data_IF_291742724400
#
_entry.id   IF_291742724400
#
_cell.length_a   1.000
_cell.length_b   1.000
_cell.length_c   1.000
_cell.angle_alpha   90.00
_cell.angle_beta   90.00
_cell.angle_gamma   90.00
#
_symmetry.space_group_name_H-M   'P 1'
#
loop_
_entity.id
_entity.type
_entity.pdbx_description
1 polymer ?
#
# COMPACT_ATOMS: atom_id res chain seq x y z
N UNK A 1 9.62 -5.05 -18.13
CA UNK A 1 8.27 -4.43 -17.76
C UNK A 1 7.71 -5.64 -16.91
N UNK A 2 8.40 -4.87 -14.94
CA UNK A 2 7.91 -5.53 -14.37
C UNK A 2 6.39 -5.81 -13.29
N UNK A 3 5.52 -6.35 -13.67
CA UNK A 3 4.11 -6.55 -13.27
C UNK A 3 3.94 -7.22 -11.82
N UNK A 4 3.19 -6.57 -10.79
CA UNK A 4 3.21 -6.82 -9.33
C UNK A 4 1.91 -6.90 -9.42
N UNK A 5 0.88 -7.97 -9.03
CA UNK A 5 0.01 -8.12 -8.34
C UNK A 5 -0.50 -8.50 -7.26
N UNK A 6 -0.85 -7.78 -6.08
CA UNK A 6 -1.23 -7.72 -4.44
C UNK A 6 -2.53 -8.06 -4.64
N UNK A 7 -2.51 -8.81 -4.17
CA UNK A 7 -3.81 -9.56 -3.43
C UNK A 7 -4.12 -9.44 -1.92
N UNK A 8 -5.32 -9.11 -1.86
CA UNK A 8 -5.70 -8.70 -0.12
C UNK A 8 -7.35 -8.47 -0.30
N UNK A 9 -7.39 -8.67 0.98
CA UNK A 9 -8.87 -9.04 1.34
C UNK A 9 -9.98 -7.45 1.28
N UNK A 10 -10.97 -7.55 1.34
CA UNK A 10 -11.68 -6.44 0.49
C UNK A 10 -12.18 -5.48 1.84
N UNK A 11 -11.73 -4.17 1.92
CA UNK A 11 -12.03 -3.11 3.00
C UNK A 11 -11.34 -2.78 4.43
N UNK A 12 -10.22 -3.52 3.83
CA UNK A 12 -9.45 -3.93 4.71
C UNK A 12 -7.85 -2.47 4.68
N UNK A 13 -8.24 -1.94 3.41
CA UNK A 13 -7.22 -0.39 2.93
C UNK A 13 -7.82 0.78 2.58
N UNK A 14 -8.22 1.91 2.92
CA UNK A 14 -8.30 2.93 2.54
C UNK A 14 -7.83 3.22 1.00
N UNK A 15 -8.86 4.46 0.14
CA UNK A 15 -8.69 4.52 -0.96
C UNK A 15 -6.64 5.57 -1.01
N UNK A 16 -6.57 5.88 0.22
CA UNK A 16 -5.37 6.66 0.35
C UNK A 16 -3.84 6.03 0.55
N UNK A 17 -4.88 4.85 1.31
CA UNK A 17 -3.83 3.40 1.60
C UNK A 17 -3.11 2.67 0.19
N UNK A 18 -4.08 2.54 -0.49
CA UNK A 18 -3.62 1.21 -2.11
C UNK A 18 -3.21 2.74 -2.54
N UNK A 19 -3.57 3.82 -3.01
CA UNK A 19 -3.24 4.54 -3.58
C UNK A 19 -1.50 5.14 -3.19
N UNK A 20 -0.96 5.45 -1.83
CA UNK A 20 -0.01 5.63 -1.42
C UNK A 20 1.01 3.65 -1.62
N UNK A 21 0.56 2.85 -1.40
CA UNK A 21 1.24 1.23 -1.59
C UNK A 21 1.29 1.27 -3.11
N UNK A 22 0.54 1.61 -3.92
CA UNK A 22 0.96 2.04 -5.59
C UNK A 22 2.36 2.39 -5.41
N UNK A 23 1.82 3.79 -4.96
CA UNK A 23 3.15 4.78 -5.47
C UNK A 23 4.60 3.97 -5.09
N UNK A 24 4.55 3.70 -3.63
CA UNK A 24 6.04 3.36 -2.89
C UNK A 24 6.40 2.37 -3.44
N UNK A 25 5.60 1.01 -3.72
CA UNK A 25 6.00 0.02 -4.66
C UNK A 25 6.46 0.34 -5.91
N UNK A 26 6.30 1.36 -6.75
CA UNK A 26 6.48 2.21 -7.90
C UNK A 26 8.19 2.30 -7.87
N UNK A 27 8.32 3.20 -6.48
CA UNK A 27 9.64 4.38 -6.21
C UNK A 27 10.63 3.06 -5.83
N UNK A 28 10.18 1.85 -5.25
CA UNK A 28 11.12 0.29 -5.20
C UNK A 28 11.24 -0.13 -6.28
N UNK A 29 10.50 -0.34 -7.14
CA UNK A 29 10.96 -1.02 -8.23
C UNK A 29 11.65 -0.30 -9.32
N UNK A 30 11.42 1.13 -9.26
CA UNK A 30 12.71 1.99 -9.81
C UNK A 30 13.74 1.79 -9.41
N UNK A 31 13.86 1.83 -7.63
CA UNK A 31 15.48 1.93 -7.20
C UNK A 31 16.34 0.57 -7.74
N UNK A 32 15.44 -0.72 -7.31
CA UNK A 32 15.57 -1.78 -7.21
C UNK A 32 15.94 -2.22 -8.65
N UNK A 33 14.73 -2.54 -9.54
CA UNK A 33 15.27 -3.30 -11.02
C UNK A 33 15.45 -2.17 -12.08
N UNK A 34 15.09 -0.73 -11.78
CA UNK A 34 15.35 0.38 -12.75
C UNK A 34 16.81 0.38 -12.56
N UNK A 35 17.64 0.62 -10.96
CA UNK A 35 18.51 1.32 -10.92
C UNK A 35 18.17 2.81 -10.81
N UNK A 36 17.20 3.10 -10.14
CA UNK A 36 17.00 4.39 -10.36
C UNK A 36 16.76 5.08 -11.71
N UNK A 37 16.94 4.61 -12.57
CA UNK A 37 16.30 5.40 -13.71
C UNK A 37 15.02 6.07 -13.63
N UNK A 38 14.96 7.04 -14.10
CA UNK A 38 13.48 7.41 -14.13
C UNK A 38 12.47 7.04 -14.97
N UNK A 39 13.01 6.69 -16.37
CA UNK A 39 12.20 6.31 -17.76
C UNK A 39 11.33 4.83 -17.15
N UNK A 40 12.56 3.99 -16.15
CA UNK A 40 12.22 2.64 -16.15
C UNK A 40 10.34 2.67 -15.25
N UNK A 41 10.18 3.72 -14.70
CA UNK A 41 8.80 3.96 -13.79
C UNK A 41 7.89 3.61 -15.14
N UNK A 42 7.80 3.75 -16.64
CA UNK A 42 7.18 3.54 -17.22
C UNK A 42 6.38 2.48 -17.76
N UNK A 43 7.43 1.64 -17.45
CA UNK A 43 7.31 0.18 -17.32
C UNK A 43 6.96 -0.58 -16.42
N UNK A 44 6.19 -0.14 -15.23
CA UNK A 44 6.23 -0.33 -14.22
C UNK A 44 4.89 -0.66 -14.23
N UNK A 45 3.79 -1.96 -13.90
CA UNK A 45 2.60 -2.28 -13.96
C UNK A 45 2.20 -2.88 -12.58
N UNK A 46 1.33 -2.11 -11.57
CA UNK A 46 0.61 -2.47 -10.58
C UNK A 46 -0.54 -2.72 -10.17
N UNK A 47 -1.13 -3.75 -10.12
CA UNK A 47 -2.57 -4.02 -9.44
C UNK A 47 -2.72 -4.42 -8.31
N UNK A 48 -4.15 -3.90 -8.13
CA UNK A 48 -4.38 -4.25 -6.07
C UNK A 48 -5.88 -4.42 -6.71
N UNK A 49 -6.19 -6.56 -6.16
CA UNK A 49 -7.13 -7.28 -6.68
C UNK A 49 -7.81 -7.78 -4.63
N UNK A 50 -9.18 -7.12 -4.74
CA UNK A 50 -9.51 -7.25 -3.42
C UNK A 50 -10.93 -8.03 -3.70
N UNK A 51 -10.09 -9.16 -2.83
CA UNK A 51 -10.99 -10.06 -2.70
C UNK A 51 -12.46 -10.69 -1.40
N UNK A 52 -13.48 -10.78 -1.30
CA UNK A 52 -13.96 -11.13 -0.16
C UNK A 52 -13.87 -12.06 0.74
N UNK A 53 -13.62 -11.38 2.08
CA UNK A 53 -13.19 -12.38 3.48
C UNK A 53 -12.97 -14.14 3.03
N UNK A 54 -14.16 -14.71 3.01
CA UNK A 54 -15.13 -15.75 2.36
C UNK A 54 -13.83 -16.85 1.11
N UNK A 55 -13.56 -15.93 0.42
CA UNK A 55 -12.38 -16.23 -0.21
C UNK A 55 -10.85 -16.55 0.48
N UNK A 56 -10.67 -16.30 1.51
CA UNK A 56 -9.42 -16.22 2.30
C UNK A 56 -9.21 -17.78 3.19
N UNK A 57 -8.16 -18.46 3.39
CA UNK A 57 -8.23 -18.99 4.45
C UNK A 57 -6.59 -19.12 5.16
N UNK A 58 -6.60 -18.74 6.51
CA UNK A 58 -5.59 -18.92 7.19
C UNK A 58 -5.31 -19.67 8.48
N UNK A 59 -4.59 -20.75 7.57
CA UNK A 59 -4.82 -22.25 8.55
C UNK A 59 -5.32 -22.82 8.75
N UNK A 60 -6.40 -22.99 8.14
CA UNK A 60 -7.84 -23.39 8.02
C UNK A 60 -9.05 -22.39 8.34
N UNK A 61 -8.64 -21.53 8.98
CA UNK A 61 -9.92 -20.48 9.60
C UNK A 61 -10.06 -19.64 8.22
N UNK A 62 -11.31 -19.42 8.04
CA UNK A 62 -12.05 -18.22 7.26
C UNK A 62 -12.26 -16.97 7.94
N UNK A 63 -11.67 -16.00 7.88
CA UNK A 63 -11.88 -14.52 8.50
C UNK A 63 -12.47 -14.33 8.29
N UNK A 64 -13.54 -13.51 9.15
CA UNK A 64 -14.85 -13.26 9.21
C UNK A 64 -14.22 -11.77 9.26
N UNK A 65 -15.40 -10.96 8.65
CA UNK A 65 -15.16 -9.21 8.30
C UNK A 65 -14.93 -8.54 10.21
N UNK A 66 -15.32 -9.25 11.19
CA UNK A 66 -14.97 -8.88 12.01
C UNK A 66 -13.78 -8.79 12.72
N UNK A 67 -13.39 -9.92 12.25
CA UNK A 67 -11.59 -10.26 12.75
C UNK A 67 -10.80 -9.49 12.15
N UNK A 68 -10.88 -9.13 10.86
CA UNK A 68 -10.70 -8.26 10.16
C UNK A 68 -10.49 -6.78 10.23
N UNK A 69 -11.71 -6.74 10.95
CA UNK A 69 -11.72 -5.14 11.55
C UNK A 69 -11.14 -4.84 12.95
N UNK A 70 -11.33 -5.99 13.99
CA UNK A 70 -10.44 -5.91 14.65
C UNK A 70 -8.86 -5.68 15.13
N UNK A 71 -8.43 -6.28 14.02
CA UNK A 71 -7.04 -6.38 13.52
C UNK A 71 -6.55 -5.43 13.20
N UNK A 72 -7.05 -4.55 12.31
CA UNK A 72 -7.05 -3.18 11.71
C UNK A 72 -7.41 -1.85 12.03
N UNK A 73 -8.50 -1.81 13.16
CA UNK A 73 -8.89 -1.01 13.88
C UNK A 73 -7.44 -0.34 14.83
N UNK A 74 -6.97 -1.28 15.51
CA UNK A 74 -5.90 -0.97 16.42
C UNK A 74 -4.75 -0.57 15.71
N UNK A 75 -4.56 -0.50 14.21
CA UNK A 75 -3.24 0.35 13.46
C UNK A 75 -3.62 1.97 13.44
N UNK A 76 -5.54 1.92 13.29
CA UNK A 76 -5.36 2.99 13.40
C UNK A 76 -5.28 4.43 14.66
N UNK A 77 -5.43 3.58 15.68
CA UNK A 77 -5.13 4.12 16.82
C UNK A 77 -3.31 4.71 17.62
N UNK A 78 -2.81 3.70 16.63
CA UNK A 78 -1.34 3.89 16.76
C UNK A 78 -0.66 4.85 15.60
N UNK A 79 -1.09 6.19 15.70
CA UNK A 79 0.05 7.21 15.07
C UNK A 79 1.30 6.90 15.17
N UNK A 80 1.68 6.97 14.16
CA UNK A 80 3.42 6.83 14.30
C UNK A 80 3.46 8.27 15.02
N UNK A 81 4.43 7.93 15.79
CA UNK A 81 5.28 9.31 15.93
C UNK A 81 6.75 9.71 15.28
N UNK A 82 6.44 10.46 14.80
CA UNK A 82 7.61 11.27 13.87
C UNK A 82 8.14 11.60 12.92
N UNK A 83 7.08 11.60 11.98
CA UNK A 83 7.00 12.40 10.52
C UNK A 83 7.10 13.61 11.16
N UNK A 84 8.29 14.63 11.28
CA UNK A 84 7.98 16.10 11.08
C UNK A 84 7.71 15.75 9.82
N UNK A 85 6.57 16.93 9.18
CA UNK A 85 6.42 17.61 7.79
C UNK A 85 7.61 18.76 7.67
N UNK A 86 9.00 18.41 7.12
CA UNK A 86 9.21 19.55 6.73
C UNK A 86 8.42 20.87 5.82
N UNK A 87 8.43 22.03 6.44
CA UNK A 87 7.71 23.24 6.22
C UNK A 87 8.62 23.19 4.79
N UNK A 88 7.55 23.72 3.65
CA UNK A 88 8.17 23.96 2.45
C UNK A 88 8.76 25.50 2.64
N UNK A 89 9.77 25.99 2.31
CA UNK A 89 10.11 27.37 2.24
C UNK A 89 9.30 28.05 1.00
N UNK A 90 8.85 29.08 1.93
CA UNK A 90 7.71 30.05 0.86
C UNK A 90 8.20 30.76 -0.55
N UNK A 91 8.12 30.99 -1.23
CA UNK A 91 8.65 31.64 -2.58
C UNK A 91 8.94 32.82 -2.09
N UNK A 92 10.21 33.32 -2.34
CA UNK A 92 11.22 34.68 -1.75
C UNK A 92 10.58 35.51 -3.43
N UNK A 93 9.91 36.47 -3.32
CA UNK A 93 9.51 37.94 -3.99
C UNK A 93 8.49 37.28 -5.28
#
# INVERSE_FOLDING_TARGET
>A
MPFVNVQTIKGIMTAEQKSELLRRMTDLLVEIEGQGDPQFRQSVWIRIDEHDPEQWSLGGVQPTAAMIAAKFARRAARRIPGIKRAAKPGPAI
#
